data_IF_557416653855
#
_entry.id   IF_557416653855
#
_cell.length_a   1.000
_cell.length_b   1.000
_cell.length_c   1.000
_cell.angle_alpha   90.00
_cell.angle_beta   90.00
_cell.angle_gamma   90.00
#
_symmetry.space_group_name_H-M   'P 1'
#
loop_
_entity.id
_entity.type
_entity.pdbx_description
1 polymer ?
#
# COMPACT_ATOMS: atom_id res chain seq x y z
N UNK A 1 -8.76 8.68 -6.57
CA UNK A 1 -8.34 6.75 -7.11
C UNK A 1 -7.26 6.99 -8.42
N UNK A 2 -6.12 6.59 -8.72
CA UNK A 2 -5.03 6.18 -9.72
C UNK A 2 -5.74 6.32 -10.92
N UNK A 3 -6.59 5.80 -11.23
CA UNK A 3 -7.54 5.15 -12.08
C UNK A 3 -6.49 4.55 -13.16
N UNK A 4 -5.81 3.54 -12.34
CA UNK A 4 -4.99 2.42 -13.34
C UNK A 4 -4.68 1.62 -12.56
N UNK A 5 -4.75 0.17 -12.85
CA UNK A 5 -3.87 -0.86 -11.87
C UNK A 5 -2.34 -0.79 -11.64
N UNK A 6 -2.04 -1.26 -10.44
CA UNK A 6 -0.32 -0.72 -10.08
C UNK A 6 0.27 -2.15 -10.65
N UNK A 7 1.38 -1.50 -11.20
CA UNK A 7 2.39 -2.43 -11.27
C UNK A 7 2.93 -3.84 -10.52
N UNK A 8 3.29 -4.57 -10.75
CA UNK A 8 3.85 -5.54 -9.82
C UNK A 8 4.77 -4.46 -8.64
N UNK A 9 5.48 -4.11 -8.96
CA UNK A 9 6.77 -3.61 -8.44
C UNK A 9 6.46 -2.74 -7.01
N UNK A 10 5.14 -1.82 -7.44
CA UNK A 10 4.31 -0.71 -6.47
C UNK A 10 3.68 -1.62 -5.30
N UNK A 11 3.45 -3.05 -5.20
CA UNK A 11 2.84 -3.66 -4.24
C UNK A 11 4.09 -4.32 -3.77
N UNK A 12 4.91 -4.76 -4.45
CA UNK A 12 6.53 -5.27 -3.74
C UNK A 12 7.13 -4.35 -2.93
N UNK A 13 6.62 -3.07 -3.03
CA UNK A 13 7.37 -1.80 -2.55
C UNK A 13 6.79 -1.59 -1.09
N UNK A 14 5.49 -1.66 -1.08
CA UNK A 14 4.52 -2.12 -0.01
C UNK A 14 4.84 -2.87 0.97
N UNK A 15 5.00 -3.80 0.42
CA UNK A 15 5.22 -5.55 1.53
C UNK A 15 7.15 -5.55 1.86
N UNK A 16 7.79 -4.71 0.73
CA UNK A 16 8.78 -4.31 1.68
C UNK A 16 9.07 -3.58 2.75
N UNK A 17 8.54 -2.52 2.41
CA UNK A 17 8.41 -1.37 3.59
C UNK A 17 7.44 -2.05 5.09
N UNK A 18 6.55 -2.50 4.77
CA UNK A 18 6.14 -3.56 6.23
C UNK A 18 7.60 -4.53 6.86
N UNK A 19 7.73 -4.96 5.62
CA UNK A 19 9.30 -6.04 6.18
C UNK A 19 10.41 -5.38 6.74
N UNK A 20 10.49 -4.03 6.62
CA UNK A 20 11.80 -3.30 6.66
C UNK A 20 11.84 -2.45 7.76
N UNK A 21 13.34 -1.76 8.29
CA UNK A 21 12.81 -1.15 9.72
C UNK A 21 12.03 -0.12 10.11
N UNK A 22 11.82 0.53 8.43
CA UNK A 22 10.97 2.11 8.77
C UNK A 22 10.07 1.95 9.09
N UNK A 23 9.00 0.47 9.11
CA UNK A 23 8.05 0.16 9.31
C UNK A 23 8.22 -0.38 11.42
N UNK A 24 9.05 -0.24 11.53
CA UNK A 24 9.65 -0.99 13.43
C UNK A 24 8.47 -0.48 14.46
N UNK A 25 7.65 0.47 14.15
CA UNK A 25 6.46 0.74 15.26
C UNK A 25 5.38 0.63 14.28
N UNK A 26 5.25 0.18 13.01
CA UNK A 26 3.80 -0.23 12.88
C UNK A 26 3.50 -1.63 12.47
N UNK A 27 2.24 -2.33 13.54
CA UNK A 27 2.04 -3.28 13.66
C UNK A 27 -0.04 -3.28 13.86
N UNK A 28 -0.70 -4.35 13.59
CA UNK A 28 -1.45 -4.60 13.99
C UNK A 28 -2.69 -3.68 13.07
N UNK A 29 -2.69 -3.12 11.98
CA UNK A 29 -3.16 -2.46 10.73
C UNK A 29 -3.09 -2.86 9.48
N UNK A 30 -3.94 -2.56 8.11
CA UNK A 30 -3.40 -2.92 7.31
C UNK A 30 -3.13 -1.77 6.23
N UNK A 31 -2.28 -1.84 5.50
CA UNK A 31 -1.74 -1.09 4.64
C UNK A 31 -2.49 -1.11 3.28
N UNK A 32 -3.31 -0.25 3.12
CA UNK A 32 -3.76 -0.50 1.78
C UNK A 32 -2.98 0.11 0.57
N UNK A 33 -2.95 -0.41 -0.25
CA UNK A 33 -2.04 -0.30 -1.96
C UNK A 33 -2.50 -0.15 -3.12
N UNK A 34 -3.73 0.40 -3.02
CA UNK A 34 -4.58 0.53 -3.75
C UNK A 34 -4.85 1.77 -4.94
N UNK A 35 -4.33 2.65 -4.71
CA UNK A 35 -4.37 3.61 -5.62
C UNK A 35 -5.33 4.66 -5.04
N UNK A 36 -6.02 4.46 -3.86
CA UNK A 36 -7.26 5.00 -3.37
C UNK A 36 -8.58 4.92 -3.62
N UNK A 37 -8.68 3.93 -4.40
CA UNK A 37 -10.19 3.45 -4.63
C UNK A 37 -10.52 2.65 -3.45
N UNK A 38 -10.33 2.27 -2.04
CA UNK A 38 -11.37 1.88 -1.49
C UNK A 38 -11.86 3.37 -0.60
N UNK A 39 -11.27 4.76 -0.71
CA UNK A 39 -11.92 6.11 0.07
C UNK A 39 -12.59 6.86 -0.81
N UNK A 40 -12.64 6.10 -2.38
CA UNK A 40 -13.24 7.35 -3.48
C UNK A 40 -14.44 6.49 -3.70
N UNK A 41 -15.52 7.54 -3.34
CA UNK A 41 -17.10 7.46 -3.62
C UNK A 41 -17.90 7.78 -5.22
N UNK A 42 -16.72 7.73 -5.80
CA UNK A 42 -17.13 8.24 -7.68
C UNK A 42 -16.65 7.70 -8.48
#
# INVERSE_FOLDING_TARGET
>A
ALKRVAQPEEIARSALYLASDASSFTTGTALFADGGVSINRT
#
